data_IF_742452966279
#
_entry.id   IF_742452966279
#
_cell.length_a   1.000
_cell.length_b   1.000
_cell.length_c   1.000
_cell.angle_alpha   90.00
_cell.angle_beta   90.00
_cell.angle_gamma   90.00
#
_symmetry.space_group_name_H-M   'P 1'
#
loop_
_entity.id
_entity.type
_entity.pdbx_description
1 polymer ?
#
# COMPACT_ATOMS: atom_id res chain seq x y z
N UNK A 1 -18.16 38.73 4.23
CA UNK A 1 -17.51 37.88 4.93
C UNK A 1 -16.32 38.38 5.81
N UNK A 2 -16.12 38.44 6.57
CA UNK A 2 -14.81 38.75 7.65
C UNK A 2 -14.37 38.17 7.27
N UNK A 3 -12.48 38.25 7.11
CA UNK A 3 -11.11 37.70 7.24
C UNK A 3 -11.18 36.98 8.00
N UNK A 4 -11.57 36.82 9.53
CA UNK A 4 -11.14 35.99 10.21
C UNK A 4 -12.24 34.49 9.41
N UNK A 5 -13.63 34.37 8.73
CA UNK A 5 -14.50 33.68 8.48
C UNK A 5 -13.91 33.17 7.21
N UNK A 6 -13.35 33.72 6.55
CA UNK A 6 -12.45 33.26 4.78
C UNK A 6 -11.64 32.47 5.62
N UNK A 7 -10.85 32.99 6.80
CA UNK A 7 -9.43 32.56 7.06
C UNK A 7 -9.70 30.69 7.68
N UNK A 8 -11.03 30.57 8.21
CA UNK A 8 -11.54 29.65 8.47
C UNK A 8 -11.99 28.07 7.82
N UNK A 9 -12.46 29.11 6.81
CA UNK A 9 -13.36 28.16 5.79
C UNK A 9 -12.11 27.78 4.84
N UNK A 10 -11.08 28.15 4.38
CA UNK A 10 -9.69 27.81 3.96
C UNK A 10 -8.65 26.97 4.69
N UNK A 11 -8.97 26.73 5.88
CA UNK A 11 -8.56 25.45 6.81
C UNK A 11 -8.95 24.93 6.91
N UNK A 12 -10.49 24.53 7.00
CA UNK A 12 -11.14 23.73 6.79
C UNK A 12 -11.37 22.66 5.26
N UNK A 13 -10.87 23.42 4.27
CA UNK A 13 -11.10 23.33 3.69
C UNK A 13 -9.35 22.41 2.49
N UNK A 14 -8.24 22.96 3.57
CA UNK A 14 -7.08 22.33 3.38
C UNK A 14 -7.25 21.24 4.30
N UNK A 15 -7.67 20.75 5.78
CA UNK A 15 -7.71 19.93 6.60
C UNK A 15 -8.46 19.32 5.84
N UNK A 16 -9.76 19.19 4.97
CA UNK A 16 -10.55 18.01 4.35
C UNK A 16 -10.18 17.61 3.18
N UNK A 17 -9.12 17.88 2.39
CA UNK A 17 -8.52 17.76 1.34
C UNK A 17 -6.93 16.82 2.07
N UNK A 18 -6.12 17.04 2.53
CA UNK A 18 -5.77 16.72 3.28
C UNK A 18 -5.76 15.16 4.19
N UNK A 19 -7.18 15.02 4.58
CA UNK A 19 -7.48 13.85 4.92
C UNK A 19 -7.78 12.51 4.22
N UNK A 20 -9.04 13.40 3.15
CA UNK A 20 -9.20 12.74 1.70
C UNK A 20 -7.98 11.98 1.02
N UNK A 21 -6.90 13.28 0.80
CA UNK A 21 -5.62 12.36 0.40
C UNK A 21 -4.95 11.07 0.59
N UNK A 22 -5.45 11.31 2.08
CA UNK A 22 -4.54 9.96 2.89
C UNK A 22 -5.57 9.25 3.16
N UNK A 23 -6.59 8.66 3.09
CA UNK A 23 -7.22 7.99 3.23
C UNK A 23 -7.44 7.45 1.62
N UNK A 24 -7.63 7.87 0.55
CA UNK A 24 -7.45 7.92 -0.66
C UNK A 24 -6.16 6.67 -0.88
N UNK A 25 -4.70 7.62 -0.57
CA UNK A 25 -3.50 6.70 -0.14
C UNK A 25 -3.71 5.32 0.20
N UNK A 26 -4.11 5.29 1.46
CA UNK A 26 -4.29 4.00 2.33
C UNK A 26 -4.67 3.02 0.99
N UNK A 27 -6.40 3.35 1.05
CA UNK A 27 -7.25 2.57 0.31
C UNK A 27 -6.51 2.51 -0.92
N UNK A 28 -5.71 2.69 -1.79
CA UNK A 28 -5.02 2.08 -2.97
C UNK A 28 -3.96 1.19 -2.40
N UNK A 29 -3.54 1.35 -1.26
CA UNK A 29 -2.40 0.32 -0.63
C UNK A 29 -3.07 -1.13 -0.58
N UNK A 30 -4.44 -0.81 0.00
CA UNK A 30 -5.20 -2.38 0.62
C UNK A 30 -5.59 -2.52 -0.83
N UNK A 31 -6.00 -1.91 -1.85
CA UNK A 31 -6.17 -2.44 -3.24
C UNK A 31 -5.20 -3.17 -4.04
N UNK A 32 -4.00 -2.60 -4.08
CA UNK A 32 -2.92 -3.41 -4.49
C UNK A 32 -2.97 -4.28 -3.89
N UNK A 33 -2.74 -4.56 -2.53
CA UNK A 33 -2.32 -5.55 -1.67
C UNK A 33 -3.35 -6.91 -2.04
N UNK A 34 -4.57 -6.84 -2.02
CA UNK A 34 -5.55 -7.87 -2.98
C UNK A 34 -5.25 -7.75 -4.27
N UNK A 35 -4.92 -7.07 -5.02
CA UNK A 35 -5.22 -7.44 -6.57
C UNK A 35 -4.14 -7.83 -6.78
N UNK A 36 -2.64 -7.70 -6.68
CA UNK A 36 -1.61 -8.52 -6.23
C UNK A 36 -1.55 -9.61 -5.92
N UNK A 37 -2.30 -10.42 -7.09
CA UNK A 37 -2.56 -12.05 -7.16
C UNK A 37 -1.11 -12.37 -7.79
N UNK A 38 0.74 -12.45 -6.98
CA UNK A 38 1.60 -13.04 -7.27
C UNK A 38 0.76 -14.61 -7.80
N UNK A 39 1.35 -14.87 -9.05
CA UNK A 39 0.76 -15.99 -9.89
C UNK A 39 1.32 -16.82 -8.93
N UNK A 40 0.67 -17.93 -8.61
CA UNK A 40 0.99 -18.89 -7.25
C UNK A 40 1.77 -20.23 -8.27
N UNK A 41 3.14 -19.97 -8.43
CA UNK A 41 4.69 -20.74 -9.00
C UNK A 41 4.38 -21.99 -7.82
N UNK A 42 4.46 -23.11 -8.33
CA UNK A 42 4.73 -24.41 -7.76
C UNK A 42 6.20 -24.15 -7.12
N UNK A 43 6.48 -23.38 -5.82
CA UNK A 43 7.41 -23.37 -4.71
C UNK A 43 7.52 -24.69 -4.68
N UNK A 44 8.87 -25.08 -4.79
CA UNK A 44 8.93 -26.13 -4.37
C UNK A 44 9.62 -25.77 -2.82
N UNK A 45 8.96 -26.45 -2.50
CA UNK A 45 8.98 -26.88 -0.59
C UNK A 45 10.21 -27.51 -0.26
N UNK A 46 10.36 -28.28 -0.79
CA UNK A 46 11.98 -29.33 -0.47
C UNK A 46 13.16 -28.12 -0.44
N UNK A 47 14.02 -28.57 0.29
CA UNK A 47 15.52 -27.31 0.28
C UNK A 47 16.30 -28.10 -0.53
N UNK A 48 17.00 -27.27 -1.82
CA UNK A 48 17.93 -27.90 -2.75
C UNK A 48 18.49 -26.98 -3.59
N UNK A 49 20.26 -27.22 -3.97
CA UNK A 49 21.16 -26.51 -4.43
C UNK A 49 20.66 -26.69 -5.93
N UNK A 50 19.56 -27.35 -7.03
CA UNK A 50 19.64 -26.93 -8.22
C UNK A 50 19.44 -25.87 -8.92
N UNK A 51 20.27 -25.29 -9.86
CA UNK A 51 20.32 -24.17 -10.22
C UNK A 51 18.76 -23.55 -11.28
N UNK A 52 18.02 -22.73 -11.10
CA UNK A 52 17.19 -22.57 -12.34
C UNK A 52 15.62 -23.13 -12.09
N UNK A 53 15.66 -23.71 -10.50
CA UNK A 53 14.33 -23.55 -9.98
C UNK A 53 13.96 -22.36 -8.98
N UNK A 54 12.66 -22.00 -9.37
CA UNK A 54 12.20 -20.89 -8.30
C UNK A 54 11.80 -21.87 -7.03
N UNK A 55 12.54 -21.43 -5.79
CA UNK A 55 11.93 -21.75 -4.72
C UNK A 55 12.18 -20.38 -3.59
N UNK A 56 11.95 -21.11 -2.24
CA UNK A 56 11.53 -19.98 -0.91
C UNK A 56 13.47 -19.74 -0.86
N UNK A 57 13.15 -18.44 -0.52
CA UNK A 57 14.99 -17.99 -0.02
C UNK A 57 14.67 -18.78 1.56
N UNK A 58 16.00 -19.19 1.72
CA UNK A 58 16.38 -20.09 3.22
C UNK A 58 16.23 -19.14 4.20
N UNK A 59 15.29 -19.45 5.32
CA UNK A 59 15.69 -18.64 6.50
C UNK A 59 16.83 -18.41 7.56
N UNK A 60 16.79 -17.54 7.58
CA UNK A 60 18.08 -16.69 8.23
C UNK A 60 18.42 -17.29 9.71
N UNK A 61 17.38 -18.04 9.84
CA UNK A 61 17.28 -18.82 11.33
C UNK A 61 17.15 -20.36 11.26
#
# INVERSE_FOLDING_TARGET
>A
MTRARKAKWLIGLVVSAGVLLLAGANAHLVYVAFESQPECVAHLKENGSDSGRYRAANSAC
#
